data_IF_590992638625
#
_entry.id   IF_590992638625
#
_cell.length_a   1.000
_cell.length_b   1.000
_cell.length_c   1.000
_cell.angle_alpha   90.00
_cell.angle_beta   90.00
_cell.angle_gamma   90.00
#
_symmetry.space_group_name_H-M   'P 1'
#
loop_
_entity.id
_entity.type
_entity.pdbx_description
1 polymer ?
#
# COMPACT_ATOMS: atom_id res chain seq x y z
N UNK A 1 16.52 -9.88 12.04
CA UNK A 1 14.86 -9.21 11.96
C UNK A 1 15.12 -8.29 11.07
N UNK A 2 14.70 -8.14 10.08
CA UNK A 2 14.94 -6.64 9.23
C UNK A 2 14.25 -5.05 9.32
N UNK A 3 12.99 -5.39 10.43
CA UNK A 3 12.17 -4.41 10.74
C UNK A 3 12.66 -3.15 11.59
N UNK A 4 12.78 -2.17 10.83
CA UNK A 4 13.64 -0.65 11.20
C UNK A 4 14.97 -0.95 10.74
N UNK A 5 15.39 -1.90 10.21
CA UNK A 5 16.51 -2.15 9.99
C UNK A 5 17.10 -1.16 8.56
N UNK A 6 18.47 0.20 8.51
CA UNK A 6 18.45 0.81 7.90
C UNK A 6 19.51 0.07 6.50
N UNK A 7 19.39 0.30 5.02
CA UNK A 7 20.27 0.32 4.49
C UNK A 7 20.71 1.73 4.21
N UNK A 8 22.11 2.05 3.83
CA UNK A 8 23.01 3.37 3.48
C UNK A 8 23.18 3.16 2.08
N UNK A 9 22.73 4.35 1.06
CA UNK A 9 23.46 3.98 -0.24
C UNK A 9 23.93 5.36 -0.71
N UNK A 10 24.35 5.88 0.21
CA UNK A 10 25.45 6.87 0.22
C UNK A 10 24.56 7.99 0.68
N UNK A 11 23.97 8.88 -0.55
CA UNK A 11 22.81 10.50 -0.37
C UNK A 11 21.65 9.15 0.16
N UNK A 12 21.49 8.23 -0.05
CA UNK A 12 20.09 7.87 0.34
C UNK A 12 19.85 6.70 1.40
N UNK A 13 19.08 6.70 2.35
CA UNK A 13 18.77 5.70 3.52
C UNK A 13 17.61 5.07 3.43
N UNK A 14 17.71 3.28 2.86
CA UNK A 14 16.52 2.85 2.97
C UNK A 14 15.69 2.02 4.01
N UNK A 15 14.76 2.70 4.75
CA UNK A 15 14.40 1.42 5.72
C UNK A 15 13.52 0.82 5.55
N UNK A 16 13.48 -0.91 6.38
CA UNK A 16 12.74 -1.93 6.04
C UNK A 16 11.55 -1.59 6.65
N UNK A 17 10.04 -1.34 6.62
CA UNK A 17 8.98 -1.78 7.22
C UNK A 17 8.63 -3.20 7.07
N UNK A 18 8.88 -4.34 7.95
CA UNK A 18 8.05 -5.48 7.90
C UNK A 18 6.48 -5.46 7.75
N UNK A 19 5.96 -5.71 6.96
CA UNK A 19 4.13 -5.90 7.46
C UNK A 19 3.85 -6.78 7.01
N UNK A 20 3.70 -7.65 7.47
CA UNK A 20 3.15 -9.13 6.95
C UNK A 20 1.86 -8.88 7.02
N UNK A 21 1.36 -10.42 6.27
CA UNK A 21 -0.08 -10.15 5.98
C UNK A 21 -0.58 -8.53 4.95
N UNK A 22 -0.07 -7.97 4.55
CA UNK A 22 0.00 -6.37 3.96
C UNK A 22 1.29 -6.48 2.69
N UNK A 23 0.95 -7.13 1.37
CA UNK A 23 -0.57 -8.61 1.04
C UNK A 23 -0.10 -9.81 1.89
N UNK A 24 1.17 -10.07 1.76
CA UNK A 24 1.78 -11.38 1.58
C UNK A 24 2.38 -11.69 3.23
N UNK A 25 2.60 -12.77 3.51
CA UNK A 25 3.46 -13.78 4.96
C UNK A 25 4.83 -12.72 5.33
N UNK A 26 5.36 -12.67 4.00
CA UNK A 26 6.22 -12.05 3.54
C UNK A 26 6.92 -10.67 3.99
N UNK A 27 5.24 -10.02 3.36
CA UNK A 27 5.53 -8.88 3.09
C UNK A 27 6.44 -7.55 3.87
N UNK A 28 6.84 -7.06 2.63
CA UNK A 28 7.99 -5.69 3.39
C UNK A 28 7.30 -4.60 2.37
N UNK A 29 7.39 -3.12 2.98
CA UNK A 29 7.89 -1.77 2.78
C UNK A 29 9.44 -1.70 2.77
N UNK A 30 9.35 -0.22 1.71
CA UNK A 30 10.49 0.55 1.67
C UNK A 30 10.13 1.82 2.19
N UNK A 31 10.84 2.31 2.89
CA UNK A 31 11.19 3.47 2.62
C UNK A 31 11.99 4.62 2.84
N UNK A 32 12.41 5.38 1.76
CA UNK A 32 13.89 5.73 1.02
C UNK A 32 13.34 7.51 2.03
N UNK A 33 13.97 7.39 3.23
CA UNK A 33 14.05 8.44 4.26
C UNK A 33 14.29 9.98 3.85
N UNK A 34 15.54 10.33 2.91
CA UNK A 34 15.79 11.88 2.30
C UNK A 34 15.04 12.46 1.27
N UNK A 35 14.03 11.29 0.84
CA UNK A 35 13.19 12.36 -0.10
C UNK A 35 11.79 12.02 0.63
N UNK A 36 11.58 10.98 1.30
CA UNK A 36 10.14 10.88 1.86
C UNK A 36 9.28 9.65 0.98
N UNK A 37 10.03 9.02 0.22
CA UNK A 37 9.20 8.27 -1.06
C UNK A 37 8.88 6.80 0.03
N UNK A 38 7.76 6.24 -0.07
CA UNK A 38 7.55 5.11 0.12
C UNK A 38 7.07 3.88 -0.68
N UNK A 39 7.87 3.06 -1.21
CA UNK A 39 7.29 1.74 -1.66
C UNK A 39 6.53 0.71 -0.77
N UNK A 40 5.56 0.81 -0.79
CA UNK A 40 4.08 0.06 -0.21
C UNK A 40 3.70 -1.36 -0.56
N UNK A 41 5.19 -2.18 -1.15
CA UNK A 41 4.56 -3.30 -2.11
C UNK A 41 3.10 -2.98 -2.87
N UNK A 42 1.87 -4.00 -2.63
CA UNK A 42 0.73 -3.96 -3.15
C UNK A 42 0.02 -2.77 -2.22
N UNK A 43 0.04 -2.26 -1.07
CA UNK A 43 -0.81 -1.35 -0.81
C UNK A 43 -0.56 0.03 -1.82
N UNK A 44 -1.95 0.75 -1.94
CA UNK A 44 -2.43 1.55 -3.01
C UNK A 44 -2.18 0.93 -4.64
N UNK A 45 -2.37 -0.01 -4.58
CA UNK A 45 -2.33 -0.63 -5.65
C UNK A 45 -3.61 0.13 -6.92
N UNK A 46 -3.41 0.52 -8.30
CA UNK A 46 -4.20 0.88 -9.00
C UNK A 46 -4.59 0.35 -10.53
N UNK A 47 -5.56 -0.36 -10.50
CA UNK A 47 -6.24 -1.07 -11.89
C UNK A 47 -5.61 -0.65 -13.17
N UNK A 48 -5.65 -1.41 -14.39
CA UNK A 48 -5.32 -0.65 -15.76
C UNK A 48 -3.84 0.21 -15.92
N UNK A 49 -4.15 0.44 -17.33
CA UNK A 49 -2.86 1.52 -17.15
C UNK A 49 -2.80 3.00 -17.31
N UNK A 50 -2.08 3.40 -16.06
CA UNK A 50 -1.71 4.67 -15.08
C UNK A 50 -0.52 5.26 -15.98
N UNK A 51 -0.64 7.01 -15.99
CA UNK A 51 0.23 7.72 -16.08
C UNK A 51 1.35 7.58 -15.46
N UNK A 52 2.75 7.81 -15.43
CA UNK A 52 3.51 7.82 -14.42
C UNK A 52 3.41 8.58 -13.03
N UNK A 53 2.43 9.14 -12.94
CA UNK A 53 2.18 10.07 -11.48
C UNK A 53 0.56 10.43 -11.59
N UNK A 54 -0.42 10.07 -10.96
CA UNK A 54 -1.54 10.65 -10.54
C UNK A 54 -2.14 11.30 -9.21
N UNK A 55 -3.30 12.25 -9.37
CA UNK A 55 -3.69 13.20 -8.32
C UNK A 55 -5.18 12.50 -8.32
N UNK A 56 -5.66 12.00 -9.53
CA UNK A 56 -6.42 11.44 -9.38
C UNK A 56 -7.36 10.31 -8.43
N UNK A 57 -8.38 10.54 -7.61
CA UNK A 57 -9.04 9.67 -6.91
C UNK A 57 -9.52 8.16 -7.21
N UNK A 58 -8.64 7.13 -7.47
CA UNK A 58 -8.78 5.78 -7.90
C UNK A 58 -9.15 5.22 -6.41
N UNK A 59 -8.92 5.28 -5.16
CA UNK A 59 -9.85 4.58 -3.75
C UNK A 59 -10.56 3.45 -4.33
N UNK A 60 -11.20 4.18 -4.59
CA UNK A 60 -12.42 3.24 -5.28
C UNK A 60 -12.35 2.26 -6.15
N UNK A 61 -11.46 2.50 -7.05
CA UNK A 61 -11.08 1.40 -8.13
C UNK A 61 -10.13 0.69 -7.15
N UNK A 62 -9.27 0.67 -6.19
CA UNK A 62 -8.61 0.14 -5.46
C UNK A 62 -8.99 -1.04 -4.43
N UNK A 63 -9.91 -0.40 -3.78
CA UNK A 63 -11.02 -0.96 -2.96
C UNK A 63 -11.04 -2.35 -3.76
N UNK A 64 -12.22 -1.89 -5.01
CA UNK A 64 -13.01 -3.29 -6.00
C UNK A 64 -11.51 -4.00 -6.38
N UNK A 65 -10.78 -3.77 -6.70
CA UNK A 65 -9.41 -4.47 -7.39
C UNK A 65 -9.17 -5.44 -5.95
N UNK A 66 -9.25 -5.13 -4.78
CA UNK A 66 -8.73 -6.07 -3.56
C UNK A 66 -9.68 -7.02 -3.33
N UNK A 67 -11.49 -6.43 -3.35
CA UNK A 67 -12.22 -7.72 -3.30
C UNK A 67 -12.20 -8.72 -4.43
N UNK A 68 -11.96 -8.29 -5.50
CA UNK A 68 -11.63 -8.87 -6.77
C UNK A 68 -10.85 -10.29 -6.47
N UNK A 69 -9.98 -9.81 -6.54
CA UNK A 69 -8.66 -10.39 -6.39
C UNK A 69 -8.62 -11.41 -5.67
N UNK A 70 -8.76 -11.07 -3.77
CA UNK A 70 -9.37 -11.68 -2.91
C UNK A 70 -7.59 -11.38 -2.19
N UNK A 71 -6.95 -10.33 -2.35
CA UNK A 71 -5.36 -10.00 -2.51
C UNK A 71 -4.80 -9.78 -0.78
N UNK A 72 -5.77 -8.87 -0.11
CA UNK A 72 -5.60 -8.98 1.10
C UNK A 72 -6.38 -10.09 2.27
N UNK A 73 -5.52 -10.42 3.38
CA UNK A 73 -5.81 -11.51 3.79
C UNK A 73 -6.52 -11.02 5.30
N UNK A 74 -6.69 -9.54 5.69
CA UNK A 74 -6.57 -9.32 6.92
C UNK A 74 -6.80 -7.73 6.82
N UNK A 75 -8.09 -7.10 6.87
CA UNK A 75 -7.78 -5.19 7.12
C UNK A 75 -7.29 -4.57 8.23
N UNK A 76 -7.15 -6.16 9.49
CA UNK A 76 -6.72 -5.08 10.60
C UNK A 76 -5.15 -5.15 10.89
N UNK A 77 -4.72 -6.00 9.70
CA UNK A 77 -3.49 -5.79 9.26
C UNK A 77 -2.45 -4.80 8.51
N UNK A 78 -4.02 -4.61 7.62
CA UNK A 78 -3.76 -3.25 6.87
C UNK A 78 -3.49 -2.10 7.46
N UNK A 79 -4.51 -1.59 8.28
CA UNK A 79 -5.09 -0.58 9.49
C UNK A 79 -4.22 -0.60 10.16
N UNK A 80 -3.35 -1.53 10.39
CA UNK A 80 -1.99 -1.45 11.63
C UNK A 80 -0.84 -0.63 10.72
N UNK A 81 -1.02 -1.30 9.54
CA UNK A 81 0.30 -0.33 8.53
C UNK A 81 -0.05 0.96 8.81
N UNK A 82 -1.48 1.50 8.05
CA UNK A 82 -1.91 2.69 8.14
C UNK A 82 -1.56 3.81 9.03
N UNK A 83 -1.78 3.03 10.36
CA UNK A 83 -1.57 3.77 11.48
C UNK A 83 0.27 3.96 12.10
N UNK A 84 0.63 3.04 11.73
CA UNK A 84 2.31 3.10 11.28
C UNK A 84 3.35 4.37 10.77
N UNK A 85 1.90 4.14 9.26
CA UNK A 85 2.22 5.52 7.77
C UNK A 85 1.59 6.66 8.17
N UNK A 86 1.03 7.32 8.77
CA UNK A 86 0.34 8.19 9.36
C UNK A 86 1.56 8.93 10.30
N UNK A 87 2.80 8.88 10.90
CA UNK A 87 3.49 8.97 11.48
C UNK A 87 4.73 9.23 10.45
N UNK A 88 4.30 9.08 9.29
CA UNK A 88 5.88 9.33 8.70
C UNK A 88 5.85 10.02 7.64
N UNK A 89 6.91 10.91 7.50
CA UNK A 89 7.31 12.21 6.74
C UNK A 89 7.21 11.60 5.20
N UNK A 90 5.91 10.98 4.75
CA UNK A 90 5.84 10.88 3.26
C UNK A 90 5.48 11.78 2.45
N UNK A 91 6.35 11.97 1.82
CA UNK A 91 6.31 13.07 0.30
C UNK A 91 5.45 12.34 -0.70
N UNK A 92 5.49 11.03 -1.34
CA UNK A 92 5.21 10.83 -2.43
C UNK A 92 5.02 8.75 -2.02
N UNK A 93 4.29 8.11 -2.65
CA UNK A 93 4.19 7.05 -2.78
C UNK A 93 4.11 6.05 -4.58
N UNK A 94 5.14 5.47 -4.16
CA UNK A 94 5.39 4.65 -5.70
C UNK A 94 4.95 2.64 -5.21
N UNK A 95 3.86 2.86 -5.37
CA UNK A 95 3.37 1.85 -5.42
C UNK A 95 3.85 0.30 -6.16
N UNK A 96 4.08 -0.59 -6.22
CA UNK A 96 4.35 -1.63 -7.39
C UNK A 96 3.65 -1.90 -8.60
N UNK A 97 2.58 -1.54 -8.64
CA UNK A 97 1.40 -1.31 -9.54
C UNK A 97 0.71 -0.03 -9.88
N UNK A 98 0.24 0.89 -10.88
CA UNK A 98 -0.18 1.68 -11.26
C UNK A 98 1.00 3.43 -10.84
N UNK A 99 0.48 3.96 -10.79
CA UNK A 99 0.97 5.78 -10.69
C UNK A 99 1.38 5.97 -9.44
N UNK A 100 3.14 6.26 -9.46
CA UNK A 100 3.08 7.76 -8.32
C UNK A 100 1.73 8.12 -8.16
N UNK A 101 2.07 8.13 -6.45
CA UNK A 101 0.83 9.15 -5.86
C UNK A 101 1.72 10.38 -4.87
N UNK A 102 1.31 11.76 -5.19
CA UNK A 102 2.16 12.76 -4.62
C UNK A 102 1.22 12.59 -3.11
N UNK A 103 1.83 12.65 -1.76
CA UNK A 103 1.29 13.28 -0.37
C UNK A 103 -0.07 13.72 -0.57
N UNK A 104 0.10 14.98 -1.17
CA UNK A 104 -1.77 15.32 -1.94
C UNK A 104 -2.18 14.98 -1.89
N UNK A 105 -2.30 13.66 -2.71
CA UNK A 105 -3.19 12.75 -2.96
C UNK A 105 -3.32 11.64 -2.37
N UNK A 106 -3.03 11.17 -1.52
CA UNK A 106 -2.83 9.94 -0.75
C UNK A 106 -4.11 9.48 0.28
N UNK A 107 -4.56 11.14 0.61
CA UNK A 107 -5.41 11.17 1.76
C UNK A 107 -7.06 10.07 1.47
N UNK A 108 -7.36 10.06 -0.28
CA UNK A 108 -8.79 9.26 -0.07
C UNK A 108 -8.13 7.68 -0.39
N UNK A 109 -7.23 7.83 -0.72
CA UNK A 109 -6.60 6.04 -0.26
C UNK A 109 -6.41 5.85 0.69
N UNK A 110 -5.91 6.23 1.84
CA UNK A 110 -6.08 5.77 3.51
C UNK A 110 -7.24 5.75 3.38
N UNK A 111 -8.37 6.69 4.01
CA UNK A 111 -9.74 6.92 4.04
C UNK A 111 -10.37 5.81 3.34
N UNK A 112 -10.44 5.08 2.27
CA UNK A 112 -11.01 4.11 1.88
C UNK A 112 -10.72 2.85 2.54
N UNK A 113 -9.31 2.79 2.82
CA UNK A 113 -8.77 1.51 3.45
C UNK A 113 -9.12 1.53 4.87
N UNK A 114 -9.07 2.34 5.19
CA UNK A 114 -10.15 2.91 6.96
C UNK A 114 -11.84 2.38 6.98
N UNK A 115 -12.45 2.62 6.18
CA UNK A 115 -13.82 3.07 6.63
C UNK A 115 -14.73 1.90 5.49
N UNK A 116 -13.75 1.09 4.35
CA UNK A 116 -14.53 0.22 3.51
C UNK A 116 -13.85 -1.34 3.75
N UNK A 117 -14.45 -2.54 3.75
CA UNK A 117 -14.45 -3.60 3.99
C UNK A 117 -13.59 -4.07 2.35
N UNK A 118 -12.50 -4.73 2.15
CA UNK A 118 -11.93 -5.11 1.00
C UNK A 118 -10.92 -6.36 1.70
N UNK A 119 -10.68 -7.09 2.99
CA UNK A 119 -9.91 -8.48 2.84
C UNK A 119 -11.02 -9.52 1.40
N UNK A 120 -10.33 -10.40 1.96
CA UNK A 120 -11.09 -11.81 0.99
C UNK A 120 -12.07 -11.93 2.24
N UNK A 121 -13.02 -12.58 1.45
CA UNK A 121 -14.30 -12.81 2.00
C UNK A 121 -14.81 -14.38 1.97
N UNK A 122 -13.88 -15.40 1.26
CA UNK A 122 -14.66 -16.36 0.78
C UNK A 122 -14.67 -16.67 -1.09
N UNK A 123 -14.76 -15.17 -1.65
CA UNK A 123 -15.10 -15.24 -2.94
C UNK A 123 -13.84 -14.48 -3.95
N UNK A 124 -13.72 -15.15 -5.33
CA UNK A 124 -12.39 -14.56 -5.78
C UNK A 124 -13.28 -14.30 -7.29
N UNK A 125 -12.78 -13.23 -7.98
CA UNK A 125 -13.50 -13.21 -8.88
C UNK A 125 -15.12 -13.17 -9.08
N UNK A 126 -15.50 -13.10 -8.46
CA UNK A 126 -17.04 -12.58 -7.99
C UNK A 126 -17.81 -14.08 -7.68
N UNK A 127 -16.87 -15.03 -7.40
CA UNK A 127 -17.20 -16.55 -7.25
C UNK A 127 -17.17 -16.57 -6.10
N UNK A 128 -17.76 -17.43 -5.31
CA UNK A 128 -17.32 -18.19 -4.02
C UNK A 128 -16.55 -19.20 -4.17
N UNK A 129 -15.79 -19.23 -3.45
CA UNK A 129 -14.42 -20.38 -3.27
C UNK A 129 -15.12 -21.45 -2.08
N UNK A 130 -15.96 -22.64 -2.20
CA UNK A 130 -15.76 -23.17 -1.20
C UNK A 130 -15.38 -24.69 -1.06
#
# INVERSE_FOLDING_TARGET
MWNDDVLELGRHRLRFLMTPHVHHWDSMMVFEETEGVLFPADLFIQPGDQPPTTTEDLSGAMIQLYRTIGIMPSEDAVRRVLDRLDRMPISHVDPMHGASIPAAALKPYVHALREQPFAYTGSLFGKEVS
#
